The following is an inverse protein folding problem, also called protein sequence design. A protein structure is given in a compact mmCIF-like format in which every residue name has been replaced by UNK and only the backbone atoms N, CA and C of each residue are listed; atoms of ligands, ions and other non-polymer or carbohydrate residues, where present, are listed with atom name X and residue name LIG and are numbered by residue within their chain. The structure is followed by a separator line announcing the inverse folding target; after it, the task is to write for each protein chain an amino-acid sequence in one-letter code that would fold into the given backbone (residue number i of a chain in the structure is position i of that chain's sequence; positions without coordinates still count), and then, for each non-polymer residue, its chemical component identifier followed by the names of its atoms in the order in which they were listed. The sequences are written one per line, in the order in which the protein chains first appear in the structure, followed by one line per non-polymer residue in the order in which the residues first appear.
data_IF_305375010840
#
_entry.id   IF_305375010840
#
_cell.length_a   1.000
_cell.length_b   1.000
_cell.length_c   1.000
_cell.angle_alpha   90.00
_cell.angle_beta   90.00
_cell.angle_gamma   90.00
#
_symmetry.space_group_name_H-M   'P 1'
#
loop_
_entity.id
_entity.type
_entity.pdbx_description
1 polymer ?
#
# COMPACT_ATOMS: atom_id res chain seq x y z
N UNK A 1 -60.97 12.32 -4.06
CA UNK A 1 -59.25 11.53 -3.13
C UNK A 1 -58.53 11.10 -4.31
N UNK A 2 -57.93 12.36 -5.12
CA UNK A 2 -57.15 11.60 -6.51
C UNK A 2 -55.77 11.64 -5.81
N UNK A 3 -55.30 10.43 -5.41
CA UNK A 3 -53.67 10.72 -4.87
C UNK A 3 -52.92 11.00 -6.28
N UNK A 4 -51.93 12.20 -6.12
CA UNK A 4 -50.56 12.14 -6.59
C UNK A 4 -49.80 11.36 -6.77
N UNK A 5 -49.72 10.55 -7.76
CA UNK A 5 -48.38 9.66 -7.43
C UNK A 5 -47.32 10.41 -8.04
N UNK A 6 -46.34 11.17 -7.77
CA UNK A 6 -45.24 11.63 -7.78
C UNK A 6 -44.73 11.04 -8.99
N UNK A 7 -44.09 11.34 -10.43
CA UNK A 7 -43.97 11.43 -11.44
C UNK A 7 -42.57 11.39 -12.10
N UNK A 8 -41.90 11.76 -10.87
CA UNK A 8 -39.86 12.18 -11.16
C UNK A 8 -39.77 10.59 -11.16
N UNK A 9 -39.94 9.57 -10.63
CA UNK A 9 -38.83 8.84 -10.05
C UNK A 9 -38.56 7.68 -11.00
N UNK A 10 -39.59 7.58 -11.75
CA UNK A 10 -39.82 6.45 -13.17
C UNK A 10 -38.89 6.29 -14.10
N UNK A 11 -38.48 8.06 -14.43
CA UNK A 11 -37.70 7.97 -15.52
C UNK A 11 -36.12 8.08 -15.00
N UNK A 12 -35.58 8.04 -14.03
CA UNK A 12 -34.56 8.01 -12.77
C UNK A 12 -33.92 6.28 -13.29
N UNK A 13 -35.02 5.81 -12.85
CA UNK A 13 -34.78 4.26 -12.77
C UNK A 13 -34.60 3.56 -14.54
N UNK A 14 -35.28 3.95 -15.28
CA UNK A 14 -35.10 3.64 -16.63
C UNK A 14 -33.66 4.12 -17.09
N UNK A 15 -33.57 5.25 -16.47
CA UNK A 15 -32.13 6.27 -17.53
C UNK A 15 -30.85 5.23 -16.71
N UNK A 16 -31.05 5.25 -15.16
CA UNK A 16 -29.61 3.79 -14.80
C UNK A 16 -29.58 2.73 -15.52
N UNK A 17 -31.00 2.21 -15.84
CA UNK A 17 -31.19 0.53 -16.22
C UNK A 17 -30.74 0.60 -18.08
N UNK A 18 -30.68 1.99 -18.73
CA UNK A 18 -30.21 2.03 -20.20
C UNK A 18 -28.35 2.44 -20.06
N UNK A 19 -27.63 2.63 -19.26
CA UNK A 19 -26.53 3.18 -19.28
C UNK A 19 -25.23 2.37 -17.99
N UNK A 20 -26.17 1.37 -17.12
CA UNK A 20 -25.46 1.00 -16.23
C UNK A 20 -26.32 -0.56 -16.04
N UNK A 21 -26.87 -1.21 -17.27
CA UNK A 21 -27.15 -3.09 -17.33
C UNK A 21 -26.00 -3.45 -18.53
N UNK A 22 -25.61 -4.41 -17.48
CA UNK A 22 -24.81 -5.49 -18.09
C UNK A 22 -25.33 -6.21 -19.94
N UNK A 23 -25.96 -4.56 -20.89
CA UNK A 23 -26.21 -5.30 -21.76
C UNK A 23 -24.57 -5.46 -22.67
N UNK A 24 -24.22 -6.17 -23.72
CA UNK A 24 -23.44 -5.74 -25.03
C UNK A 24 -23.54 -4.36 -25.67
N UNK A 25 -24.76 -3.84 -25.59
CA UNK A 25 -25.03 -2.50 -26.30
C UNK A 25 -24.37 -1.35 -25.56
N UNK A 26 -24.20 -1.31 -24.32
CA UNK A 26 -23.73 -0.38 -23.67
C UNK A 26 -22.48 -0.58 -23.30
N UNK A 27 -21.63 -1.50 -23.29
CA UNK A 27 -20.07 -1.88 -23.10
C UNK A 27 -19.54 -1.19 -24.66
N UNK A 28 -20.15 -1.06 -25.59
CA UNK A 28 -19.40 -0.35 -26.80
C UNK A 28 -20.03 1.21 -27.12
N UNK A 29 -20.62 1.51 -26.22
CA UNK A 29 -20.72 3.22 -25.83
C UNK A 29 -19.77 4.20 -25.82
N UNK A 30 -19.52 5.12 -26.76
CA UNK A 30 -18.30 5.88 -26.47
C UNK A 30 -18.26 6.87 -24.86
N UNK A 31 -17.86 5.68 -23.84
CA UNK A 31 -18.18 6.12 -22.40
C UNK A 31 -17.92 7.86 -21.97
N UNK A 32 -17.04 8.15 -22.83
CA UNK A 32 -16.84 9.69 -22.65
C UNK A 32 -17.81 10.53 -23.39
N UNK A 33 -18.49 10.37 -24.21
CA UNK A 33 -19.56 11.02 -24.53
C UNK A 33 -20.90 10.93 -24.36
N UNK A 34 -21.33 9.47 -23.48
CA UNK A 34 -21.96 8.92 -22.59
C UNK A 34 -22.08 10.36 -21.06
N UNK A 35 -20.63 10.14 -20.55
CA UNK A 35 -20.60 11.41 -19.51
C UNK A 35 -20.83 12.58 -19.78
N UNK A 36 -20.62 13.12 -20.85
CA UNK A 36 -20.82 14.71 -21.36
C UNK A 36 -22.51 14.37 -21.42
N UNK A 37 -23.24 13.90 -22.39
CA UNK A 37 -24.34 13.98 -21.98
C UNK A 37 -24.92 14.18 -20.87
N UNK A 38 -24.65 13.09 -20.09
CA UNK A 38 -25.31 12.51 -18.77
C UNK A 38 -25.04 14.27 -18.03
N UNK A 39 -23.57 14.90 -18.20
CA UNK A 39 -23.58 16.36 -17.67
C UNK A 39 -24.22 17.51 -18.01
N UNK A 40 -24.77 17.28 -19.11
CA UNK A 40 -25.60 18.35 -19.80
C UNK A 40 -27.25 18.06 -19.53
N UNK A 41 -27.76 16.83 -19.46
CA UNK A 41 -29.14 16.28 -19.75
C UNK A 41 -30.01 15.70 -17.98
N UNK A 42 -28.82 15.61 -17.28
CA UNK A 42 -29.19 14.44 -16.06
C UNK A 42 -27.96 14.53 -15.30
N UNK A 43 -27.46 15.35 -14.50
CA UNK A 43 -26.26 15.54 -13.58
C UNK A 43 -26.51 14.74 -12.34
N UNK A 44 -27.70 14.21 -11.97
CA UNK A 44 -27.97 13.31 -11.04
C UNK A 44 -27.32 12.11 -11.26
N UNK A 45 -26.98 11.56 -12.80
CA UNK A 45 -26.87 10.11 -12.73
C UNK A 45 -25.30 10.04 -13.13
N UNK A 46 -24.95 11.48 -12.83
CA UNK A 46 -23.09 11.20 -13.26
C UNK A 46 -22.37 10.24 -12.00
N UNK A 47 -23.03 10.71 -10.89
CA UNK A 47 -22.26 9.77 -9.67
C UNK A 47 -22.55 8.31 -10.20
N UNK A 48 -23.82 7.84 -10.27
CA UNK A 48 -24.12 6.66 -10.40
C UNK A 48 -23.71 6.05 -11.59
N UNK A 49 -23.26 6.45 -12.65
CA UNK A 49 -22.93 6.30 -14.04
C UNK A 49 -21.60 5.84 -13.77
N UNK A 50 -20.70 7.26 -13.23
CA UNK A 50 -19.55 6.93 -13.43
C UNK A 50 -18.90 6.18 -11.80
N UNK A 51 -19.69 5.55 -10.88
CA UNK A 51 -19.36 4.17 -9.85
C UNK A 51 -19.96 3.28 -10.65
N UNK A 52 -20.87 2.96 -11.27
CA UNK A 52 -20.96 1.85 -12.31
C UNK A 52 -19.87 1.58 -13.03
N UNK A 53 -19.30 2.44 -14.17
CA UNK A 53 -18.09 1.89 -15.21
C UNK A 53 -17.11 1.75 -13.92
N UNK A 54 -16.28 2.45 -13.06
CA UNK A 54 -15.15 2.04 -12.24
C UNK A 54 -15.44 0.98 -10.93
N UNK A 55 -16.77 0.80 -10.36
CA UNK A 55 -16.60 -0.20 -10.06
C UNK A 55 -17.32 -1.50 -10.54
N UNK A 56 -17.38 -2.02 -11.36
CA UNK A 56 -18.00 -2.75 -12.43
C UNK A 56 -17.43 -3.20 -14.02
N UNK A 57 -16.73 -2.28 -14.40
CA UNK A 57 -16.26 -2.54 -15.50
C UNK A 57 -14.97 -1.84 -15.38
N UNK A 58 -14.38 -1.78 -14.20
CA UNK A 58 -13.09 -1.52 -13.85
C UNK A 58 -12.12 -0.30 -14.85
N UNK A 59 -13.17 0.35 -14.90
CA UNK A 59 -12.30 1.68 -16.13
C UNK A 59 -10.90 2.45 -15.50
N UNK A 60 -9.79 1.88 -15.58
CA UNK A 60 -8.68 2.69 -15.27
C UNK A 60 -8.39 4.21 -15.89
N UNK A 61 -9.39 4.71 -16.48
CA UNK A 61 -9.40 5.67 -17.06
C UNK A 61 -9.29 7.28 -16.75
N UNK A 62 -8.03 7.84 -16.14
CA UNK A 62 -7.84 8.81 -14.64
C UNK A 62 -9.21 10.29 -15.32
N UNK A 63 -9.84 10.66 -15.98
CA UNK A 63 -10.73 11.26 -16.23
C UNK A 63 -12.10 11.03 -15.51
N UNK A 64 -12.48 9.56 -15.76
CA UNK A 64 -13.80 9.07 -15.24
C UNK A 64 -12.96 9.19 -13.27
N UNK A 65 -11.92 9.16 -12.70
CA UNK A 65 -11.77 9.16 -11.82
C UNK A 65 -11.50 10.33 -11.21
N UNK A 66 -11.00 11.30 -12.12
CA UNK A 66 -11.12 12.72 -11.65
C UNK A 66 -12.51 13.29 -11.67
N UNK A 67 -13.23 12.88 -12.52
CA UNK A 67 -14.54 13.01 -12.76
C UNK A 67 -15.29 12.76 -11.22
N UNK A 68 -15.10 11.38 -10.80
CA UNK A 68 -16.19 11.16 -9.80
C UNK A 68 -15.50 12.28 -8.42
N UNK A 69 -14.02 12.06 -8.55
CA UNK A 69 -14.04 13.03 -6.89
C UNK A 69 -14.40 14.30 -7.09
N UNK A 70 -14.13 14.78 -8.15
CA UNK A 70 -15.08 16.77 -8.13
C UNK A 70 -16.15 16.20 -7.81
N UNK A 71 -17.09 15.21 -8.43
CA UNK A 71 -18.68 15.23 -8.17
C UNK A 71 -19.36 14.71 -6.91
N UNK A 72 -18.27 14.18 -6.04
CA UNK A 72 -18.18 13.55 -4.71
C UNK A 72 -18.22 15.08 -3.77
N UNK A 73 -17.21 15.26 -4.21
CA UNK A 73 -16.81 16.37 -3.61
C UNK A 73 -17.51 17.49 -3.67
N UNK A 74 -18.29 18.62 -4.73
CA UNK A 74 -19.41 19.06 -4.94
C UNK A 74 -20.44 18.68 -4.14
N UNK A 75 -21.13 18.00 -4.05
CA UNK A 75 -22.42 17.47 -3.09
C UNK A 75 -21.77 16.84 -2.11
N UNK A 76 -21.20 16.73 -1.55
CA UNK A 76 -20.66 16.74 -0.29
C UNK A 76 -20.33 18.16 0.62
N UNK A 77 -19.36 19.19 -0.52
CA UNK A 77 -19.30 20.69 0.46
C UNK A 77 -21.20 21.13 0.12
N UNK A 78 -22.26 20.71 -0.31
CA UNK A 78 -23.53 21.13 -0.09
C UNK A 78 -23.92 20.68 0.76
N UNK A 79 -24.00 19.57 0.95
CA UNK A 79 -24.67 19.03 1.87
C UNK A 79 -24.39 19.41 3.53
N UNK A 80 -22.49 19.43 3.81
CA UNK A 80 -22.09 20.10 4.55
C UNK A 80 -22.33 21.07 5.06
N UNK A 81 -22.86 21.89 3.64
CA UNK A 81 -22.71 23.71 4.19
C UNK A 81 -24.27 23.40 5.26
N UNK A 82 -25.15 23.07 4.32
CA UNK A 82 -26.51 22.67 5.34
C UNK A 82 -26.56 21.99 6.67
N UNK A 83 -26.32 20.85 6.80
CA UNK A 83 -25.89 20.22 7.73
C UNK A 83 -25.41 20.58 8.86
N UNK A 84 -24.20 21.78 8.58
CA UNK A 84 -23.73 22.83 9.52
C UNK A 84 -24.37 24.01 9.94
N UNK A 85 -25.36 24.26 9.25
CA UNK A 85 -26.17 25.44 9.90
C UNK A 85 -27.79 24.50 10.19
N UNK A 86 -27.90 23.40 10.34
CA UNK A 86 -28.61 22.54 11.26
C UNK A 86 -28.25 22.27 12.36
N UNK A 87 -26.45 22.33 12.70
CA UNK A 87 -26.14 22.09 14.47
C UNK A 87 -26.40 23.32 15.32
N UNK A 88 -26.71 23.03 16.64
CA UNK A 88 -26.88 24.07 17.57
C UNK A 88 -25.53 24.22 17.87
N UNK A 89 -25.67 25.53 17.85
CA UNK A 89 -24.11 26.75 18.42
C UNK A 89 -23.19 25.78 19.03
N UNK A 90 -22.35 25.68 18.57
CA UNK A 90 -21.36 25.18 20.00
C UNK A 90 -21.38 23.37 19.59
N UNK A 91 -21.92 22.87 18.63
CA UNK A 91 -21.71 21.29 18.59
C UNK A 91 -21.16 21.04 17.78
N UNK A 92 -20.08 20.54 17.98
CA UNK A 92 -18.98 19.77 16.84
C UNK A 92 -19.60 18.83 15.77
N UNK A 93 -19.35 19.18 14.49
CA UNK A 93 -19.71 17.90 13.28
C UNK A 93 -19.35 16.39 13.75
N UNK A 94 -20.40 15.68 13.68
CA UNK A 94 -19.47 14.27 13.18
C UNK A 94 -18.78 14.28 12.24
N UNK A 95 -17.68 12.87 13.02
CA UNK A 95 -15.97 12.87 12.05
C UNK A 95 -16.91 12.36 10.73
N UNK A 96 -15.64 12.38 9.87
CA UNK A 96 -16.18 12.36 8.45
C UNK A 96 -16.40 10.72 8.01
N UNK A 97 -17.59 10.67 7.76
CA UNK A 97 -18.43 9.46 7.06
C UNK A 97 -19.30 9.05 8.33
N UNK A 98 -19.80 9.36 9.17
CA UNK A 98 -20.18 9.53 10.72
C UNK A 98 -21.38 10.44 11.03
N UNK A 99 -21.62 11.30 9.52
CA UNK A 99 -22.36 12.17 9.37
C UNK A 99 -23.49 11.36 9.16
N UNK A 100 -25.38 11.90 9.69
CA UNK A 100 -26.35 11.81 9.31
C UNK A 100 -27.11 11.93 8.08
N UNK A 101 -27.21 10.68 7.11
CA UNK A 101 -28.50 10.10 6.14
C UNK A 101 -27.20 10.51 4.87
N UNK A 102 -27.32 11.25 3.58
CA UNK A 102 -26.93 11.09 2.66
C UNK A 102 -25.19 11.66 2.35
N UNK A 103 -25.09 12.49 3.57
CA UNK A 103 -23.55 12.97 3.56
C UNK A 103 -22.76 11.88 3.72
N UNK A 104 -23.41 11.16 5.41
CA UNK A 104 -21.65 10.49 5.89
C UNK A 104 -22.01 9.38 4.57
N UNK A 105 -22.94 8.78 4.30
CA UNK A 105 -22.78 7.47 3.41
C UNK A 105 -22.24 8.17 1.91
N UNK A 106 -22.21 9.29 1.08
CA UNK A 106 -21.27 9.90 0.61
C UNK A 106 -20.26 9.93 0.52
N UNK A 107 -20.09 10.74 1.58
CA UNK A 107 -18.89 11.21 2.34
C UNK A 107 -17.74 9.43 2.60
N UNK A 108 -18.51 8.45 2.91
CA UNK A 108 -18.10 7.37 3.38
C UNK A 108 -17.46 6.88 1.82
N UNK A 109 -18.38 6.95 1.21
CA UNK A 109 -17.81 6.42 -0.37
C UNK A 109 -16.43 7.03 -1.32
N UNK A 110 -16.86 8.47 -0.84
CA UNK A 110 -15.52 9.38 -1.16
C UNK A 110 -14.25 8.79 -0.46
N UNK A 111 -14.00 9.11 1.24
CA UNK A 111 -13.02 7.90 2.10
C UNK A 111 -12.58 6.91 1.29
N UNK A 112 -13.52 5.89 0.88
CA UNK A 112 -13.09 4.50 0.64
C UNK A 112 -12.68 4.47 -0.74
N UNK A 113 -13.22 5.08 -1.94
CA UNK A 113 -12.58 5.48 -3.30
C UNK A 113 -11.41 6.27 -3.13
N UNK A 114 -10.74 7.47 -2.72
CA UNK A 114 -9.62 8.04 -2.28
C UNK A 114 -8.46 6.79 -1.91
N UNK A 115 -8.77 5.78 -0.63
CA UNK A 115 -8.05 5.04 -0.50
C UNK A 115 -7.75 4.17 -1.42
N UNK A 116 -8.42 3.68 -2.24
CA UNK A 116 -8.61 1.95 -3.05
C UNK A 116 -8.01 2.87 -4.75
N UNK A 117 -8.40 3.90 -5.07
CA UNK A 117 -8.53 4.59 -6.16
C UNK A 117 -6.92 4.72 -6.68
N UNK A 118 -6.11 4.24 -7.88
CA UNK A 118 -4.71 4.71 -8.09
C UNK A 118 -4.56 5.47 -9.48
N UNK A 119 -5.99 5.71 -9.89
CA UNK A 119 -5.99 6.44 -11.52
C UNK A 119 -6.65 8.11 -11.13
N UNK A 120 -6.57 8.61 -10.53
CA UNK A 120 -6.71 10.38 -9.98
C UNK A 120 -5.91 10.71 -9.82
N UNK A 121 -6.11 11.71 -10.03
CA UNK A 121 -4.58 12.68 -10.07
C UNK A 121 -4.72 13.32 -8.84
N UNK A 122 -3.54 13.30 -8.09
CA UNK A 122 -3.64 12.83 -6.46
C UNK A 122 -3.06 14.82 -6.03
N UNK A 123 -2.10 14.88 -6.62
CA UNK A 123 -1.22 16.38 -6.76
C UNK A 123 -2.73 17.12 -6.82
N UNK A 124 -3.53 17.40 -7.95
CA UNK A 124 -5.05 18.49 -7.79
C UNK A 124 -5.25 18.37 -6.60
N UNK A 125 -6.27 17.15 -5.84
CA UNK A 125 -7.23 17.28 -5.23
C UNK A 125 -6.46 17.37 -3.78
N UNK A 126 -5.25 17.18 -3.47
CA UNK A 126 -4.76 17.62 -2.21
C UNK A 126 -4.51 19.07 -1.79
N UNK A 127 -4.79 19.80 -2.92
CA UNK A 127 -5.05 21.02 -2.73
C UNK A 127 -6.18 21.58 -2.66
N UNK A 128 -7.16 21.18 -3.60
CA UNK A 128 -8.79 21.13 -3.51
C UNK A 128 -9.49 21.01 -2.45
N UNK A 129 -9.33 19.75 -1.78
CA UNK A 129 -9.79 19.38 -0.26
C UNK A 129 -9.21 20.36 0.71
N UNK A 130 -7.63 20.43 0.62
CA UNK A 130 -7.40 21.37 1.68
C UNK A 130 -7.82 23.15 2.28
N UNK A 131 -8.43 23.66 0.42
CA UNK A 131 -9.28 24.52 0.55
C UNK A 131 -10.27 24.78 0.78
N UNK A 132 -11.23 23.50 0.76
CA UNK A 132 -12.31 23.27 1.03
C UNK A 132 -12.78 22.89 2.48
N UNK A 133 -11.71 23.03 3.63
CA UNK A 133 -11.97 22.20 4.62
C UNK A 133 -12.02 20.34 4.57
N UNK A 134 -11.81 19.82 3.50
CA UNK A 134 -12.01 18.12 3.90
C UNK A 134 -11.06 17.61 4.33
N UNK A 135 -10.28 17.86 5.41
CA UNK A 135 -9.13 17.12 6.15
C UNK A 135 -9.23 16.39 6.29
N UNK A 136 -10.12 15.19 6.35
CA UNK A 136 -10.05 13.95 6.47
C UNK A 136 -9.11 13.63 4.87
N UNK A 137 -10.30 13.85 3.87
CA UNK A 137 -10.23 13.58 2.65
C UNK A 137 -8.56 13.92 2.19
N UNK A 138 -8.54 15.05 2.15
CA UNK A 138 -6.92 15.45 1.94
C UNK A 138 -5.94 15.13 2.79
N UNK A 139 -6.13 14.89 3.81
CA UNK A 139 -4.96 13.31 4.86
C UNK A 139 -4.89 12.29 4.34
N UNK A 140 -5.59 11.46 3.17
CA UNK A 140 -5.48 10.84 2.60
C UNK A 140 -4.80 10.65 1.49
N UNK A 141 -5.02 11.67 0.79
CA UNK A 141 -4.24 12.23 -0.61
C UNK A 141 -2.77 12.79 -0.44
N UNK A 142 -2.90 13.53 0.88
CA UNK A 142 -1.74 13.88 0.87
C UNK A 142 -0.70 12.41 1.56
N UNK A 143 -0.89 11.50 1.79
CA UNK A 143 -0.59 10.07 2.35
C UNK A 143 0.36 9.77 1.04
N UNK A 144 -1.02 9.58 0.03
CA UNK A 144 -0.61 8.95 -1.28
C UNK A 144 0.29 9.25 -2.18
N UNK A 145 1.12 10.90 -1.66
CA UNK A 145 1.61 12.11 -2.38
C UNK A 145 3.29 11.07 -1.39
N UNK A 146 3.35 10.66 -0.56
CA UNK A 146 4.23 10.33 0.31
C UNK A 146 4.45 11.31 1.60
N UNK A 147 3.85 12.50 1.33
CA UNK A 147 3.87 13.76 2.82
C UNK A 147 2.86 13.48 3.67
N UNK A 148 3.75 12.71 4.31
CA UNK A 148 3.59 11.71 5.77
C UNK A 148 3.17 12.50 6.89
N UNK A 149 4.19 13.30 7.08
CA UNK A 149 4.29 14.62 7.62
C UNK A 149 2.86 15.62 7.63
N UNK A 150 2.25 16.12 6.55
CA UNK A 150 1.36 16.82 6.68
C UNK A 150 0.18 16.13 6.85
N UNK A 151 0.10 15.11 6.51
CA UNK A 151 -0.88 13.84 6.78
C UNK A 151 -1.38 13.70 8.15
N UNK A 152 -0.20 13.42 8.76
CA UNK A 152 -0.43 13.07 10.23
C UNK A 152 -0.58 14.27 11.27
N UNK A 153 -0.10 15.48 10.60
CA UNK A 153 -0.06 17.04 11.07
C UNK A 153 -1.63 17.02 11.13
N UNK A 154 -2.26 16.75 9.91
CA UNK A 154 -3.73 17.08 9.77
C UNK A 154 -4.50 16.38 11.06
N UNK A 155 -4.55 15.41 11.40
CA UNK A 155 -5.47 14.22 11.87
C UNK A 155 -4.85 14.85 13.11
N UNK A 156 -3.76 15.45 13.40
CA UNK A 156 -3.26 15.74 15.18
C UNK A 156 -3.49 16.91 15.59
N UNK A 157 -3.42 17.89 14.67
CA UNK A 157 -3.56 19.35 15.09
C UNK A 157 -5.09 19.77 14.71
N UNK A 158 -5.31 19.18 13.27
CA UNK A 158 -6.34 20.28 13.25
C UNK A 158 -8.07 19.36 13.46
N UNK A 159 -7.88 18.17 13.10
CA UNK A 159 -8.80 16.90 13.66
C UNK A 159 -9.01 16.90 14.79
N UNK A 160 -7.68 16.82 15.66
CA UNK A 160 -7.34 16.04 17.21
C UNK A 160 -7.60 14.66 16.79
N UNK A 161 -7.50 14.19 16.46
CA UNK A 161 -7.86 12.28 16.16
C UNK A 161 -6.81 12.10 16.41
N UNK A 162 -5.92 11.22 17.37
CA UNK A 162 -4.73 10.70 17.99
C UNK A 162 -4.78 9.22 17.01
N UNK A 163 -6.07 8.53 17.71
CA UNK A 163 -6.45 7.31 17.12
C UNK A 163 -6.85 6.97 15.08
N UNK A 164 -6.93 8.13 14.62
CA UNK A 164 -6.87 8.16 13.21
C UNK A 164 -5.09 8.48 12.78
N UNK A 165 -4.27 9.09 13.51
CA UNK A 165 -3.03 8.74 13.28
C UNK A 165 -2.58 7.68 13.60
N UNK A 166 -2.35 7.20 14.12
CA UNK A 166 -2.33 5.55 14.92
C UNK A 166 -2.61 4.69 13.53
N UNK A 167 -4.08 4.82 12.87
CA UNK A 167 -4.31 3.98 12.47
C UNK A 167 -4.13 4.35 10.61
N UNK A 168 -3.25 5.74 10.56
CA UNK A 168 -2.96 6.06 9.89
C UNK A 168 -1.36 5.28 9.28
N UNK A 169 -0.66 5.69 10.27
CA UNK A 169 0.91 4.84 10.79
C UNK A 169 0.77 3.20 10.24
N UNK A 170 -0.58 2.29 10.72
CA UNK A 170 -0.05 1.28 10.84
C UNK A 170 -0.95 0.98 9.18
N UNK A 171 -1.56 1.37 8.47
CA UNK A 171 -1.91 1.30 6.73
C UNK A 171 -0.86 1.65 6.43
N UNK A 172 -0.01 2.94 6.46
CA UNK A 172 1.17 3.28 5.26
C UNK A 172 2.54 2.73 6.08
N UNK A 173 2.62 2.26 7.13
CA UNK A 173 3.78 1.73 7.40
C UNK A 173 4.77 0.25 7.02
N UNK A 174 5.71 0.53 6.03
CA UNK A 174 6.09 -0.51 4.76
C UNK A 174 7.89 -0.33 5.54
N UNK A 175 8.68 -1.76 6.00
CA UNK A 175 9.79 -1.58 5.77
C UNK A 175 10.80 -1.23 4.09
N UNK A 176 10.05 -1.86 3.64
CA UNK A 176 10.72 -1.98 1.98
C UNK A 176 10.49 -0.46 1.55
N UNK A 177 9.56 0.42 2.10
CA UNK A 177 9.45 1.48 1.10
C UNK A 177 9.61 2.77 1.44
N UNK A 178 10.82 3.68 1.08
CA UNK A 178 11.22 4.80 1.68
C UNK A 178 10.43 5.79 1.79
N UNK A 179 10.32 6.53 2.84
CA UNK A 179 9.36 7.39 3.29
C UNK A 179 8.67 6.31 3.91
N UNK A 180 7.51 5.50 4.00
CA UNK A 180 6.94 4.40 4.45
C UNK A 180 7.32 4.13 5.96
N UNK A 181 8.86 3.60 5.64
CA UNK A 181 9.41 3.36 7.16
C UNK A 181 9.44 3.79 7.87
N UNK A 182 9.38 4.89 7.96
CA UNK A 182 9.53 6.43 8.78
C UNK A 182 8.34 7.18 9.20
N UNK A 183 7.41 6.95 9.28
CA UNK A 183 5.67 7.19 9.25
C UNK A 183 5.88 6.87 10.94
N UNK A 184 5.86 5.92 11.64
CA UNK A 184 6.18 6.21 12.81
C UNK A 184 6.93 7.30 13.63
N UNK A 185 8.25 7.26 13.24
CA UNK A 185 9.22 8.24 13.53
C UNK A 185 8.47 9.43 13.60
N UNK A 186 7.69 10.08 12.23
CA UNK A 186 6.92 11.35 11.71
C UNK A 186 6.10 11.55 13.16
N UNK A 187 5.00 10.61 13.11
CA UNK A 187 3.94 10.07 14.47
C UNK A 187 5.36 10.99 15.63
N UNK A 188 5.89 9.91 16.06
CA UNK A 188 6.95 10.41 17.19
C UNK A 188 7.63 12.03 17.31
N UNK A 189 8.11 12.38 16.29
CA UNK A 189 8.34 13.51 16.15
C UNK A 189 7.24 14.75 16.36
N UNK A 190 6.14 14.57 16.24
CA UNK A 190 4.71 15.72 16.29
C UNK A 190 4.13 15.18 17.56
N UNK A 191 4.45 14.22 18.32
CA UNK A 191 4.39 14.28 19.82
C UNK A 191 5.56 15.17 20.53
N UNK A 192 6.72 15.15 20.27
CA UNK A 192 7.91 15.92 21.32
C UNK A 192 8.01 16.86 21.12
N UNK A 193 8.02 17.72 21.87
CA UNK A 193 8.58 18.90 21.93
C UNK A 193 9.56 19.61 21.55
N UNK A 194 9.84 20.42 19.94
CA UNK A 194 10.85 20.72 18.70
C UNK A 194 10.45 21.48 18.42
N UNK A 195 11.77 22.87 18.20
CA UNK A 195 11.39 24.44 17.64
C UNK A 195 10.91 24.44 16.44
N UNK A 196 10.95 23.00 15.63
CA UNK A 196 10.66 23.07 14.53
C UNK A 196 9.24 22.57 14.34
N UNK A 197 8.24 21.94 15.06
CA UNK A 197 7.43 21.59 15.79
C UNK A 197 6.45 22.50 15.84
N UNK A 198 6.59 23.53 16.34
CA UNK A 198 6.17 24.53 16.51
C UNK A 198 5.89 25.92 15.34
N UNK A 199 5.92 25.92 14.55
CA UNK A 199 5.32 26.20 12.72
C UNK A 199 4.83 25.60 12.01
N UNK A 200 4.02 24.50 12.18
CA UNK A 200 3.39 23.95 11.25
C UNK A 200 2.36 25.00 10.03
N UNK A 201 3.56 25.18 9.20
CA UNK A 201 2.93 26.46 7.83
C UNK A 201 2.33 24.75 7.02
N UNK A 202 1.01 24.19 7.52
CA UNK A 202 0.39 23.57 6.47
C UNK A 202 -0.31 24.52 5.39
N UNK A 203 0.10 24.63 4.32
CA UNK A 203 -0.36 24.87 2.39
C UNK A 203 -1.89 24.99 3.04
N UNK A 204 -2.69 26.39 3.11
CA UNK A 204 -3.58 26.63 2.72
C UNK A 204 -4.58 26.85 4.29
N UNK A 205 -3.79 26.50 4.96
CA UNK A 205 -4.95 26.66 6.60
C UNK A 205 -4.34 27.91 7.75
N UNK A 206 -3.00 28.22 6.93
CA UNK A 206 -2.24 29.46 7.54
C UNK A 206 -1.63 28.97 9.21
N UNK A 207 -1.53 29.66 10.14
CA UNK A 207 -0.83 29.38 11.47
C UNK A 207 -1.64 28.64 12.29
N UNK A 208 -1.58 27.42 12.33
CA UNK A 208 -1.99 26.56 13.73
C UNK A 208 -1.27 26.71 14.90
N UNK A 209 -1.84 27.49 15.85
CA UNK A 209 -1.21 27.35 17.12
C UNK A 209 -0.24 26.06 17.79
N UNK A 210 0.82 26.28 18.20
CA UNK A 210 1.86 25.21 18.28
C UNK A 210 1.28 24.24 19.15
N UNK A 211 1.28 22.74 19.16
CA UNK A 211 0.01 21.77 19.99
C UNK A 211 0.88 21.59 21.03
N UNK A 212 0.39 21.50 22.24
CA UNK A 212 0.78 21.23 23.56
C UNK A 212 1.67 19.59 23.45
N UNK A 213 2.84 19.28 23.66
CA UNK A 213 3.80 17.96 23.62
C UNK A 213 3.15 17.20 24.11
N UNK A 214 2.63 15.98 23.44
CA UNK A 214 2.22 14.87 24.04
C UNK A 214 3.34 13.62 24.80
N UNK A 215 4.06 13.92 25.78
CA UNK A 215 4.94 12.93 26.14
C UNK A 215 5.04 11.87 26.24
N UNK A 216 3.87 11.29 27.05
CA UNK A 216 3.15 10.38 27.17
C UNK A 216 2.69 9.26 25.96
N UNK A 217 2.10 10.12 25.24
CA UNK A 217 1.66 9.60 23.72
C UNK A 217 2.96 8.83 22.88
N UNK A 218 4.08 9.73 23.03
CA UNK A 218 5.40 9.91 22.36
C UNK A 218 5.76 8.44 23.01
N UNK A 219 6.14 8.22 24.44
CA UNK A 219 6.42 6.95 25.06
C UNK A 219 5.44 5.68 25.25
N UNK A 220 3.97 5.98 24.95
CA UNK A 220 3.71 4.94 24.17
C UNK A 220 3.68 4.34 22.80
N UNK A 221 4.23 5.23 21.84
CA UNK A 221 4.26 4.58 20.97
C UNK A 221 5.86 4.27 20.37
N UNK A 222 6.81 4.60 21.58
CA UNK A 222 7.97 3.36 21.68
C UNK A 222 7.72 2.23 22.08
N UNK A 223 6.68 2.28 22.56
CA UNK A 223 6.87 0.59 23.74
C UNK A 223 5.79 -0.28 22.59
N UNK A 224 4.54 0.47 22.30
CA UNK A 224 3.99 -0.67 21.31
C UNK A 224 4.59 -0.71 19.58
N UNK A 225 5.15 -0.02 19.16
CA UNK A 225 6.19 0.20 17.84
C UNK A 225 7.33 -0.01 17.49
N UNK A 226 7.91 -0.18 18.79
CA UNK A 226 9.78 -0.85 18.91
C UNK A 226 10.25 -1.41 17.56
N UNK A 227 9.30 -2.29 16.92
CA UNK A 227 9.84 -2.98 15.94
C UNK A 227 9.49 -2.72 14.50
N UNK A 228 8.87 -1.72 14.88
CA UNK A 228 8.23 -0.76 13.36
C UNK A 228 9.53 0.38 13.36
N UNK A 229 9.91 1.03 14.39
CA UNK A 229 10.63 2.20 14.90
C UNK A 229 12.14 2.13 14.30
N UNK A 230 12.78 2.65 13.18
CA UNK A 230 14.38 2.86 14.03
C UNK A 230 14.63 3.25 14.87
N UNK A 231 15.02 2.19 15.75
CA UNK A 231 15.83 2.99 17.35
C UNK A 231 16.70 3.68 17.13
N UNK A 232 18.01 3.84 16.15
CA UNK A 232 18.84 5.11 16.18
C UNK A 232 18.29 6.32 15.79
N UNK A 233 17.39 6.14 14.88
CA UNK A 233 16.94 7.64 14.51
C UNK A 233 15.74 7.72 15.47
N UNK A 234 15.19 6.84 16.33
CA UNK A 234 13.98 7.76 17.54
C UNK A 234 14.96 7.77 18.68
N UNK A 235 16.23 7.28 19.32
CA UNK A 235 16.88 7.98 20.48
C UNK A 235 17.48 8.92 20.00
N UNK A 236 17.87 9.36 18.33
CA UNK A 236 18.23 10.78 18.53
C UNK A 236 17.53 11.96 18.33
N UNK A 237 16.23 11.70 18.65
CA UNK A 237 15.26 12.54 18.57
C UNK A 237 14.50 12.99 19.81
N UNK A 238 14.68 11.72 21.09
CA UNK A 238 14.18 12.01 22.54
C UNK A 238 15.03 13.29 22.82
N UNK A 239 14.16 14.27 23.24
CA UNK A 239 14.55 15.55 24.08
C UNK A 239 15.35 14.93 25.13
N UNK A 240 16.25 15.58 26.33
CA UNK A 240 16.75 15.59 27.42
C UNK A 240 15.79 15.66 28.24
N UNK A 241 14.89 16.34 28.36
CA UNK A 241 13.82 16.33 29.44
C UNK A 241 12.84 14.85 29.78
N UNK A 242 13.67 14.24 28.75
CA UNK A 242 12.63 12.68 28.74
C UNK A 242 13.44 11.94 30.11
N UNK A 243 13.17 11.04 31.13
CA UNK A 243 13.84 10.22 31.97
C UNK A 243 13.79 9.26 31.15
N UNK A 244 15.61 8.32 30.99
CA UNK A 244 15.60 7.18 30.86
C UNK A 244 14.58 5.89 31.25
N UNK A 245 14.23 6.13 32.64
CA UNK A 245 13.23 5.16 32.93
C UNK A 245 12.11 5.28 32.23
N UNK A 246 11.54 6.56 31.77
CA UNK A 246 10.71 6.07 31.44
C UNK A 246 10.20 5.81 29.59
N UNK A 247 11.44 5.24 29.24
CA UNK A 247 12.03 4.60 28.02
C UNK A 247 12.85 3.25 27.98
N UNK A 248 12.88 2.73 29.51
CA UNK A 248 13.36 1.33 29.75
C UNK A 248 12.64 0.67 28.96
N UNK A 249 11.94 -0.04 29.15
CA UNK A 249 10.67 -0.73 28.28
C UNK A 249 11.09 -1.04 26.48
N UNK A 250 11.30 0.34 26.21
CA UNK A 250 11.57 0.77 24.48
C UNK A 250 13.15 0.18 24.43
N UNK A 251 13.93 0.18 25.51
CA UNK A 251 15.82 -0.17 25.23
C UNK A 251 15.91 -1.18 25.43
N UNK A 252 14.76 -2.32 26.45
CA UNK A 252 14.88 -3.36 26.77
C UNK A 252 14.41 -4.34 25.40
N UNK A 253 13.60 -3.94 24.87
CA UNK A 253 12.89 -4.30 23.56
C UNK A 253 13.94 -4.25 22.57
N UNK A 254 14.97 -2.95 22.41
CA UNK A 254 15.49 -2.91 21.03
C UNK A 254 16.67 -3.53 21.42
N UNK A 255 17.32 -3.52 22.83
CA UNK A 255 18.71 -4.25 22.99
C UNK A 255 18.27 -6.21 22.68
N UNK A 256 16.63 -6.67 22.88
CA UNK A 256 16.04 -7.88 22.64
C UNK A 256 16.25 -8.09 21.00
N UNK A 257 15.72 -7.15 20.48
CA UNK A 257 15.44 -7.12 18.77
C UNK A 257 17.27 -7.11 18.46
N UNK A 258 17.92 -6.57 18.39
CA UNK A 258 19.67 -6.63 18.12
C UNK A 258 20.32 -7.64 18.54
N UNK A 259 19.76 -8.35 19.43
CA UNK A 259 20.37 -10.03 20.12
C UNK A 259 19.82 -10.85 19.40
N UNK A 260 18.23 -10.74 18.80
CA UNK A 260 17.62 -11.80 18.33
C UNK A 260 18.32 -11.81 16.78
N UNK A 261 18.13 -10.43 16.18
CA UNK A 261 18.87 -10.29 15.05
C UNK A 261 20.03 -10.91 14.38
N UNK A 262 21.17 -10.20 15.40
CA UNK A 262 22.47 -11.36 15.35
C UNK A 262 22.90 -12.75 15.37
N UNK A 263 21.95 -13.15 16.52
CA UNK A 263 21.36 -14.80 16.03
C UNK A 263 20.78 -15.23 15.35
N UNK A 264 19.88 -14.47 14.58
CA UNK A 264 19.30 -14.88 13.18
C UNK A 264 20.54 -14.78 12.39
N UNK A 265 21.16 -13.76 11.97
CA UNK A 265 22.04 -13.75 11.10
C UNK A 265 23.07 -14.75 11.19
N UNK A 266 23.78 -15.05 12.49
CA UNK A 266 25.17 -15.78 12.48
C UNK A 266 24.44 -17.63 12.48
N UNK A 267 23.22 -17.95 12.79
CA UNK A 267 22.92 -18.82 12.32
C UNK A 267 22.64 -19.55 11.05
N UNK A 268 21.88 -18.17 10.05
CA UNK A 268 21.67 -18.68 8.67
C UNK A 268 23.32 -18.36 8.17
N UNK A 269 24.31 -17.69 8.36
CA UNK A 269 25.73 -17.64 7.99
C UNK A 269 26.22 -19.15 8.39
N UNK A 270 25.91 -19.99 9.73
CA UNK A 270 26.67 -20.98 9.68
C UNK A 270 26.19 -22.02 9.09
N UNK A 271 24.80 -21.99 8.64
CA UNK A 271 23.62 -22.79 7.59
C UNK A 271 24.12 -22.75 6.19
N UNK A 272 24.52 -21.58 5.76
CA UNK A 272 25.08 -21.56 4.38
C UNK A 272 26.42 -21.69 4.61
N UNK A 273 27.31 -21.35 5.60
CA UNK A 273 28.34 -22.07 5.18
C UNK A 273 28.79 -23.57 4.96
N UNK A 274 27.68 -24.54 6.12
CA UNK A 274 27.96 -25.76 5.98
C UNK A 274 27.43 -26.06 4.60
N UNK A 275 26.33 -25.68 4.10
CA UNK A 275 26.10 -25.90 2.79
C UNK A 275 26.94 -25.52 1.86
N UNK A 276 27.46 -24.77 1.90
CA UNK A 276 28.37 -24.16 0.79
C UNK A 276 29.65 -25.42 0.91
N UNK A 277 30.25 -25.81 2.36
CA UNK A 277 30.86 -27.00 2.36
C UNK A 277 30.80 -28.12 2.05
N UNK A 278 29.33 -28.55 1.84
CA UNK A 278 28.80 -29.82 0.97
C UNK A 278 28.77 -29.66 -0.35
N UNK A 279 28.58 -29.01 -0.88
CA UNK A 279 28.60 -28.31 -2.51
C UNK A 279 30.15 -28.54 -2.69
N UNK A 280 31.08 -28.41 -2.18
CA UNK A 280 32.40 -27.98 -2.16
C UNK A 280 32.72 -29.22 -2.33
N UNK A 281 32.60 -30.33 -1.14
CA UNK A 281 32.75 -31.31 -1.16
C UNK A 281 32.81 -32.35 -2.16
N UNK A 282 31.25 -32.03 -2.52
CA UNK A 282 30.27 -33.11 -3.57
C UNK A 282 31.64 -32.55 -5.17
N UNK A 283 31.77 -31.63 -4.96
CA UNK A 283 31.72 -30.47 -6.58
C UNK A 283 33.92 -31.78 -6.54
N UNK A 284 34.36 -31.55 -5.68
CA UNK A 284 35.88 -31.89 -5.03
C UNK A 284 35.86 -33.49 -5.47
N UNK A 285 34.25 -34.47 -5.17
CA UNK A 285 34.27 -35.62 -5.39
C UNK A 285 34.04 -35.92 -6.62
N UNK A 286 32.89 -34.98 -7.31
CA UNK A 286 33.37 -35.56 -9.06
C UNK A 286 34.21 -35.16 -9.28
N UNK A 287 35.17 -33.57 -9.03
CA UNK A 287 36.52 -33.77 -9.99
C UNK A 287 37.44 -34.64 -9.84
N UNK A 288 37.60 -35.15 -8.59
CA UNK A 288 38.42 -36.36 -8.34
C UNK A 288 38.18 -37.33 -9.40
N UNK A 289 37.15 -38.37 -9.77
CA UNK A 289 36.60 -39.17 -10.88
C UNK A 289 37.10 -38.76 -12.25
N UNK A 290 38.10 -39.54 -12.47
CA UNK A 290 39.17 -39.62 -13.89
C UNK A 290 38.66 -40.43 -14.48
N UNK A 291 38.14 -40.91 -15.36
CA UNK A 291 38.60 -41.64 -16.25
C UNK A 291 39.31 -42.14 -17.94
N UNK A 292 40.79 -42.87 -17.35
CA UNK A 292 41.70 -43.29 -18.17
C UNK A 292 41.10 -44.37 -19.00
N UNK A 293 41.03 -44.36 -20.46
CA UNK A 293 40.92 -44.89 -21.35
C UNK A 293 42.27 -45.22 -22.11
N UNK A 294 41.94 -46.82 -22.22
CA UNK A 294 43.22 -47.52 -22.32
C UNK A 294 43.27 -48.41 -23.81
N UNK A 295 43.95 -48.71 -23.97
CA UNK A 295 44.21 -49.31 -25.70
C UNK A 295 43.44 -50.72 -25.76
N UNK A 296 42.77 -51.66 -23.93
CA UNK A 296 42.56 -52.11 -24.49
C UNK A 296 41.03 -52.21 -23.50
N UNK A 297 40.17 -50.99 -23.42
CA UNK A 297 39.11 -50.24 -22.84
C UNK A 297 38.20 -50.64 -24.00
N UNK A 298 36.87 -51.62 -24.08
CA UNK A 298 36.09 -51.81 -25.08
C UNK A 298 34.53 -51.45 -24.95
N UNK A 299 34.15 -50.72 -26.17
CA UNK A 299 32.90 -51.00 -25.89
C UNK A 299 31.72 -52.29 -25.48
N UNK A 300 30.82 -51.63 -24.67
CA UNK A 300 29.78 -52.86 -24.17
C UNK A 300 28.86 -53.81 -25.07
N UNK A 301 28.84 -52.48 -26.03
CA UNK A 301 27.74 -52.52 -27.69
C UNK A 301 27.91 -53.03 -28.34
N UNK A 302 29.01 -52.59 -28.75
CA UNK A 302 29.68 -53.15 -30.06
C UNK A 302 30.95 -54.25 -30.45
N UNK A 303 31.63 -54.36 -28.87
CA UNK A 303 32.90 -54.85 -28.35
C UNK A 303 33.92 -54.81 -28.98
N UNK A 304 34.03 -53.98 -29.75
CA UNK A 304 35.20 -52.91 -30.12
C UNK A 304 36.45 -52.46 -29.44
N UNK A 305 37.50 -51.96 -29.37
CA UNK A 305 38.11 -51.19 -28.94
C UNK A 305 37.97 -49.84 -28.95
N UNK A 306 37.60 -49.22 -27.92
CA UNK A 306 37.26 -47.61 -28.05
C UNK A 306 38.65 -46.77 -28.75
N UNK A 307 40.06 -46.93 -27.91
CA UNK A 307 40.73 -46.41 -28.52
C UNK A 307 41.03 -45.03 -28.49
N UNK A 308 41.11 -44.44 -30.16
CA UNK A 308 41.03 -42.44 -31.00
C UNK A 308 39.59 -42.30 -30.77
N UNK A 309 38.95 -43.04 -31.06
CA UNK A 309 37.56 -43.01 -31.46
C UNK A 309 36.30 -42.19 -30.14
N UNK A 310 35.33 -41.23 -30.67
CA UNK A 310 34.52 -40.67 -29.77
C UNK A 310 33.73 -41.39 -28.59
N UNK A 311 33.44 -41.16 -27.51
CA UNK A 311 33.05 -42.03 -26.70
C UNK A 311 32.02 -41.21 -26.06
N UNK A 312 30.87 -42.03 -25.08
CA UNK A 312 30.35 -41.70 -24.22
C UNK A 312 30.51 -42.37 -23.17
N UNK A 313 30.44 -41.88 -22.31
CA UNK A 313 30.97 -42.66 -20.51
C UNK A 313 29.50 -42.37 -19.50
N UNK A 314 28.88 -43.22 -19.07
CA UNK A 314 27.54 -43.55 -18.44
C UNK A 314 27.83 -43.47 -16.60
N UNK A 315 27.33 -42.74 -15.62
CA UNK A 315 27.54 -43.00 -14.23
C UNK A 315 26.98 -44.39 -13.85
N UNK A 316 26.61 -45.37 -15.01
CA UNK A 316 26.88 -46.86 -14.12
C UNK A 316 28.02 -47.00 -14.22
N UNK A 317 29.28 -46.40 -14.90
CA UNK A 317 30.62 -46.48 -14.87
C UNK A 317 31.04 -47.35 -16.23
N UNK A 318 29.81 -47.39 -17.10
CA UNK A 318 30.21 -47.98 -18.34
C UNK A 318 30.75 -47.02 -19.60
N UNK A 319 31.60 -47.19 -20.35
CA UNK A 319 31.98 -46.41 -21.18
C UNK A 319 31.90 -47.06 -22.55
N UNK A 320 30.80 -46.62 -23.69
CA UNK A 320 30.31 -46.74 -25.16
C UNK A 320 30.85 -45.91 -25.75
N UNK A 321 31.26 -46.52 -27.08
CA UNK A 321 31.10 -45.37 -28.33
C UNK A 321 30.07 -44.43 -28.62
N UNK A 322 30.30 -43.58 -28.70
CA UNK A 322 29.78 -42.24 -29.28
C UNK A 322 28.15 -42.79 -30.21
N UNK A 323 28.65 -43.29 -31.06
CA UNK A 323 27.50 -44.11 -31.69
C UNK A 323 26.61 -45.02 -31.40
N UNK A 324 27.40 -46.15 -30.38
CA UNK A 324 26.71 -47.09 -29.22
C UNK A 324 25.65 -46.46 -28.52
N UNK A 325 25.72 -44.94 -28.10
CA UNK A 325 25.42 -44.08 -27.30
C UNK A 325 23.60 -44.80 -26.64
N UNK A 326 23.03 -44.51 -27.59
CA UNK A 326 21.56 -44.54 -27.80
C UNK A 326 20.58 -45.75 -27.81
N UNK A 327 21.68 -46.89 -28.33
CA UNK A 327 21.41 -48.39 -28.20
C UNK A 327 21.73 -48.92 -26.47
N UNK A 328 23.25 -48.52 -25.71
CA UNK A 328 23.42 -48.93 -24.57
C UNK A 328 22.06 -47.55 -23.77
N UNK A 329 21.86 -46.81 -24.06
CA UNK A 329 20.37 -46.26 -22.94
C UNK A 329 19.34 -46.96 -23.61
N UNK A 330 19.30 -47.61 -24.44
CA UNK A 330 17.48 -48.71 -24.55
C UNK A 330 17.92 -49.63 -23.64
N UNK A 331 18.58 -50.14 -23.71
CA UNK A 331 19.09 -51.59 -22.67
C UNK A 331 19.39 -51.62 -21.42
N UNK A 332 19.83 -50.23 -20.78
CA UNK A 332 20.27 -49.61 -19.34
C UNK A 332 19.14 -49.86 -18.59
#
# INVERSE_FOLDING_TARGET
MSQELSNSTVPFQLKNMIFAEDLAETEHLPRQQVLTYLSETEPDLVIPYLEFIIHRWDDETPIFHNTLVNKYCEKILILLTDYRNSLPEGHPPAPAGQEPGELGELRTKLLIFLENSKYYTVERFATYMMNKGLYDEGAIVLGRLGRHEDALTIYIHILQNYAKAENYCRKNYSKDKPGNQDVYLTLLKLYLPSPENQKVNIPFIGYIPPPEPDIERAINILKQYADEIDSFKALSLLPSVIPVSDVKDFLECVLHNIQARKYDVQLRKSLLYAEHLQVQAKSIHFHSYKLIVTDLDMCRVCQKRIGKSAFAHFPTGVTVHYSCKDQYALES
#
